data_IF_140470611258
#
_entry.id   IF_140470611258
#
_cell.length_a   1.000
_cell.length_b   1.000
_cell.length_c   1.000
_cell.angle_alpha   90.00
_cell.angle_beta   90.00
_cell.angle_gamma   90.00
#
_symmetry.space_group_name_H-M   'P 1'
#
loop_
_entity.id
_entity.type
_entity.pdbx_description
1 polymer ?
#
# COMPACT_ATOMS: atom_id res chain seq x y z
N UNK A 1 -56.53 30.24 42.37
CA UNK A 1 -57.14 29.09 41.12
C UNK A 1 -56.08 28.91 40.11
N UNK A 2 -54.96 28.34 40.06
CA UNK A 2 -53.69 28.39 39.25
C UNK A 2 -52.79 27.68 39.33
N UNK A 3 -52.74 26.36 40.16
CA UNK A 3 -52.23 25.39 40.97
C UNK A 3 -52.76 23.97 39.49
N UNK A 4 -53.81 24.11 39.33
CA UNK A 4 -54.28 22.69 38.82
C UNK A 4 -53.91 22.91 36.89
N UNK A 5 -54.11 24.09 36.33
CA UNK A 5 -53.69 24.53 34.93
C UNK A 5 -51.98 24.25 35.10
N UNK A 6 -50.94 24.29 35.71
CA UNK A 6 -49.90 23.75 35.95
C UNK A 6 -49.53 22.66 36.08
N UNK A 7 -50.21 22.13 36.61
CA UNK A 7 -49.78 20.30 37.05
C UNK A 7 -50.55 19.50 36.01
N UNK A 8 -51.86 19.98 35.39
CA UNK A 8 -52.41 19.79 34.08
C UNK A 8 -51.03 20.00 32.50
N UNK A 9 -50.51 20.95 32.72
CA UNK A 9 -49.19 21.47 32.08
C UNK A 9 -48.32 20.30 31.86
N UNK A 10 -47.96 20.13 33.11
CA UNK A 10 -46.82 19.28 33.18
C UNK A 10 -47.13 18.25 33.16
N UNK A 11 -48.57 17.55 33.49
CA UNK A 11 -48.68 15.64 33.17
C UNK A 11 -48.88 16.11 31.62
N UNK A 12 -49.35 16.77 30.49
CA UNK A 12 -49.43 16.75 29.60
C UNK A 12 -47.68 16.74 28.62
N UNK A 13 -47.11 17.67 29.14
CA UNK A 13 -45.99 17.68 28.81
C UNK A 13 -45.15 16.05 28.96
N UNK A 14 -45.21 15.87 30.48
CA UNK A 14 -44.52 14.15 30.79
C UNK A 14 -45.02 13.21 29.85
N UNK A 15 -46.41 13.46 29.16
CA UNK A 15 -47.03 12.52 28.65
C UNK A 15 -46.77 12.64 27.51
N UNK A 16 -46.52 13.54 26.98
CA UNK A 16 -45.87 13.94 25.32
C UNK A 16 -44.63 13.47 25.43
N UNK A 17 -43.75 13.60 26.25
CA UNK A 17 -42.26 13.28 26.38
C UNK A 17 -42.18 11.80 26.66
N UNK A 18 -42.78 11.15 27.25
CA UNK A 18 -42.46 9.84 27.24
C UNK A 18 -42.81 9.09 25.98
N UNK A 19 -44.04 9.78 24.98
CA UNK A 19 -44.17 9.07 23.81
C UNK A 19 -43.38 9.80 22.68
N UNK A 20 -42.54 10.62 22.61
CA UNK A 20 -41.59 10.72 22.02
C UNK A 20 -40.10 10.12 22.05
N UNK A 21 -39.91 9.26 23.06
CA UNK A 21 -38.65 8.81 23.17
C UNK A 21 -38.61 7.45 23.30
N UNK A 22 -39.56 6.79 23.03
CA UNK A 22 -39.58 5.64 22.53
C UNK A 22 -38.92 4.94 21.80
N UNK A 23 -37.77 4.05 21.66
CA UNK A 23 -36.76 3.73 20.75
C UNK A 23 -37.82 2.73 19.42
N UNK A 24 -37.73 3.49 18.31
CA UNK A 24 -38.23 2.70 17.22
C UNK A 24 -38.00 1.28 17.06
N UNK A 25 -38.99 0.85 16.83
CA UNK A 25 -39.10 -0.61 16.52
C UNK A 25 -39.05 -1.02 15.14
N UNK A 26 -38.37 -2.40 14.74
CA UNK A 26 -38.18 -2.61 13.80
C UNK A 26 -38.52 -3.78 13.02
N UNK A 27 -39.56 -3.14 11.98
CA UNK A 27 -40.15 -3.83 11.24
C UNK A 27 -39.46 -4.87 10.41
N UNK A 28 -40.41 -5.23 9.51
CA UNK A 28 -39.82 -6.38 7.95
C UNK A 28 -39.25 -4.85 6.94
N UNK A 29 -40.39 -4.31 7.03
CA UNK A 29 -40.45 -2.90 5.91
C UNK A 29 -38.87 -2.36 6.77
N UNK A 30 -38.84 -2.06 7.60
CA UNK A 30 -37.25 -1.13 8.35
C UNK A 30 -36.25 -2.18 7.79
N UNK A 31 -36.41 -3.50 8.07
CA UNK A 31 -35.17 -4.13 8.01
C UNK A 31 -35.02 -3.74 6.01
N UNK A 32 -36.04 -4.18 5.49
CA UNK A 32 -35.84 -3.95 3.80
C UNK A 32 -35.00 -3.05 3.10
N UNK A 33 -35.67 -2.08 3.10
CA UNK A 33 -35.35 -0.32 3.63
C UNK A 33 -33.65 -0.15 3.17
N UNK A 34 -33.15 -0.81 4.85
CA UNK A 34 -32.29 -0.88 5.43
C UNK A 34 -31.14 -1.94 4.83
N UNK A 35 -31.47 -2.66 4.05
CA UNK A 35 -30.97 -3.84 3.69
C UNK A 35 -30.62 -3.28 1.81
N UNK A 36 -31.70 -2.78 1.18
CA UNK A 36 -31.94 -2.10 0.06
C UNK A 36 -30.84 -0.28 0.02
N UNK A 37 -30.77 -0.08 1.02
CA UNK A 37 -29.90 1.48 0.91
C UNK A 37 -28.35 0.48 1.32
N UNK A 38 -28.26 0.30 1.90
CA UNK A 38 -26.90 -1.00 2.43
C UNK A 38 -26.07 -1.18 0.72
N UNK A 39 -27.48 -1.71 0.11
CA UNK A 39 -27.01 -2.67 -1.43
C UNK A 39 -26.61 -1.58 -2.25
N UNK A 40 -27.49 -0.03 -2.39
CA UNK A 40 -27.83 1.09 -3.28
C UNK A 40 -25.82 1.66 -2.74
N UNK A 41 -25.13 1.93 -1.49
CA UNK A 41 -23.67 2.64 -1.44
C UNK A 41 -23.02 1.83 -1.40
N UNK A 42 -23.42 0.66 -1.94
CA UNK A 42 -21.97 -0.73 -2.49
C UNK A 42 -21.08 -0.73 -1.60
N UNK A 43 -21.94 -1.25 -0.37
CA UNK A 43 -21.03 -1.05 0.71
C UNK A 43 -20.03 -1.56 1.50
N UNK A 44 -20.02 -3.05 0.60
CA UNK A 44 -19.66 -3.91 0.70
C UNK A 44 -18.03 -3.62 0.33
N UNK A 45 -17.68 -2.64 -1.24
CA UNK A 45 -16.38 -2.46 -1.62
C UNK A 45 -15.70 -1.50 -0.45
N UNK A 46 -15.63 -1.45 0.44
CA UNK A 46 -15.24 -0.73 1.76
C UNK A 46 -14.84 -1.79 2.80
N UNK A 47 -13.19 -1.40 2.87
CA UNK A 47 -12.69 -2.59 3.90
C UNK A 47 -13.40 -2.37 5.18
N UNK A 48 -13.35 -3.07 5.77
CA UNK A 48 -13.60 -3.59 7.58
C UNK A 48 -12.87 -2.77 8.31
N UNK A 49 -13.62 -1.63 9.04
CA UNK A 49 -12.45 -0.93 10.10
C UNK A 49 -11.97 0.20 9.30
N UNK A 50 -12.67 0.39 7.68
CA UNK A 50 -12.25 2.21 6.83
C UNK A 50 -12.95 3.54 7.52
N UNK A 51 -12.23 4.21 7.19
CA UNK A 51 -12.58 5.54 7.69
C UNK A 51 -13.67 5.65 6.46
N UNK A 52 -14.16 5.31 5.57
CA UNK A 52 -14.71 5.72 4.47
C UNK A 52 -15.88 4.94 4.52
N UNK A 53 -15.77 2.95 5.12
CA UNK A 53 -16.99 2.39 5.99
C UNK A 53 -17.94 3.24 6.63
N UNK A 54 -16.76 3.65 7.64
CA UNK A 54 -17.22 4.40 8.60
C UNK A 54 -18.83 5.29 7.99
N UNK A 55 -18.27 6.64 7.59
CA UNK A 55 -18.46 7.89 6.71
C UNK A 55 -20.05 7.02 6.06
N UNK A 56 -19.75 5.99 5.07
CA UNK A 56 -20.97 5.32 4.22
C UNK A 56 -22.17 4.83 5.45
N UNK A 57 -21.46 4.41 6.71
CA UNK A 57 -22.56 4.40 7.39
C UNK A 57 -23.39 5.69 7.84
N UNK A 58 -22.76 6.54 8.32
CA UNK A 58 -23.57 8.00 8.96
C UNK A 58 -24.43 8.26 7.80
N UNK A 59 -24.01 8.21 6.38
CA UNK A 59 -25.19 8.62 5.18
C UNK A 59 -26.26 7.94 4.95
N UNK A 60 -26.00 6.28 5.37
CA UNK A 60 -27.27 5.25 5.17
C UNK A 60 -28.14 6.16 6.76
N UNK A 61 -27.46 6.48 7.38
CA UNK A 61 -28.52 6.70 8.78
C UNK A 61 -29.19 7.97 8.53
N UNK A 62 -28.31 8.75 7.77
CA UNK A 62 -29.04 10.32 7.35
C UNK A 62 -30.16 9.93 6.64
N UNK A 63 -29.75 9.21 4.94
CA UNK A 63 -31.12 8.78 4.10
C UNK A 63 -31.87 8.28 4.56
N UNK A 64 -31.68 7.35 5.55
CA UNK A 64 -33.08 6.80 6.00
C UNK A 64 -33.60 7.21 7.22
N UNK A 65 -33.44 8.39 7.63
CA UNK A 65 -34.16 9.26 8.05
C UNK A 65 -34.90 10.38 7.78
N UNK A 66 -34.22 10.87 6.33
CA UNK A 66 -35.45 11.47 4.97
C UNK A 66 -36.04 10.35 4.71
N UNK A 67 -36.47 9.18 4.77
CA UNK A 67 -37.30 8.31 3.89
C UNK A 67 -38.45 8.77 4.76
N UNK A 68 -39.70 8.88 4.38
CA UNK A 68 -40.84 8.91 4.24
C UNK A 68 -41.98 8.10 4.31
N UNK A 69 -41.60 6.95 3.51
CA UNK A 69 -42.36 5.90 3.96
C UNK A 69 -42.72 5.01 4.99
N UNK A 70 -41.60 4.99 5.70
CA UNK A 70 -41.49 4.80 7.18
C UNK A 70 -40.41 5.58 7.95
N UNK A 71 -41.17 5.79 8.95
CA UNK A 71 -40.54 6.95 9.93
C UNK A 71 -39.64 6.15 10.81
N UNK A 72 -37.92 6.42 10.43
CA UNK A 72 -36.83 6.19 10.73
C UNK A 72 -36.72 7.15 11.83
N UNK A 73 -36.03 6.71 13.02
CA UNK A 73 -35.34 7.34 14.20
C UNK A 73 -34.15 6.75 14.69
N UNK A 74 -33.03 6.42 13.77
CA UNK A 74 -31.65 5.89 13.61
C UNK A 74 -30.21 6.26 13.35
N UNK A 75 -29.60 5.82 14.12
CA UNK A 75 -28.39 6.42 14.65
C UNK A 75 -27.22 4.72 14.01
N UNK A 76 -26.20 5.88 13.57
CA UNK A 76 -25.26 4.68 13.00
C UNK A 76 -24.96 3.61 14.00
N UNK A 77 -24.68 3.67 14.93
CA UNK A 77 -25.04 2.36 15.75
C UNK A 77 -25.86 1.62 15.68
N UNK A 78 -27.13 2.07 16.00
CA UNK A 78 -28.38 1.60 15.84
C UNK A 78 -28.20 0.82 14.37
N UNK A 79 -27.84 1.09 13.38
CA UNK A 79 -28.42 0.33 12.10
C UNK A 79 -27.00 -1.11 12.25
N UNK A 80 -25.79 -0.34 12.57
CA UNK A 80 -25.01 -1.37 12.42
C UNK A 80 -24.96 -2.94 13.45
N UNK A 81 -25.83 -2.28 14.43
CA UNK A 81 -26.33 -3.53 15.32
C UNK A 81 -27.41 -4.57 15.07
N UNK A 82 -28.55 -3.57 14.43
CA UNK A 82 -29.58 -4.17 13.44
C UNK A 82 -29.42 -5.02 12.02
N UNK A 83 -28.02 -4.57 11.20
CA UNK A 83 -27.89 -5.65 10.65
C UNK A 83 -26.84 -6.44 10.38
N UNK A 84 -25.97 -6.28 11.66
CA UNK A 84 -25.00 -7.66 12.09
C UNK A 84 -26.17 -8.71 12.83
N UNK A 85 -27.14 -8.52 13.49
CA UNK A 85 -28.24 -9.32 13.64
C UNK A 85 -28.98 -10.02 12.67
N UNK A 86 -29.41 -9.01 11.78
CA UNK A 86 -29.94 -9.75 10.65
C UNK A 86 -29.23 -10.62 9.73
N UNK A 87 -27.94 -10.59 9.64
CA UNK A 87 -26.89 -11.43 8.86
C UNK A 87 -26.39 -12.99 10.00
N UNK A 88 -26.63 -12.51 10.87
CA UNK A 88 -26.70 -13.62 12.20
C UNK A 88 -27.96 -14.32 12.33
N UNK A 89 -28.90 -13.88 12.23
CA UNK A 89 -30.54 -14.37 11.49
C UNK A 89 -30.20 -15.05 10.57
N UNK A 90 -29.45 -14.88 9.41
CA UNK A 90 -29.85 -15.25 7.96
C UNK A 90 -29.00 -16.71 7.77
N UNK A 91 -27.78 -16.36 8.80
CA UNK A 91 -27.16 -17.61 8.66
C UNK A 91 -27.50 -18.71 9.45
N UNK A 92 -27.94 -18.57 10.68
CA UNK A 92 -28.60 -19.71 11.27
C UNK A 92 -29.76 -20.08 10.73
N UNK A 93 -30.64 -19.34 9.83
CA UNK A 93 -31.69 -20.33 9.16
C UNK A 93 -31.22 -20.89 8.16
N UNK A 94 -29.76 -20.71 7.14
CA UNK A 94 -29.30 -21.83 6.62
C UNK A 94 -28.64 -22.62 6.93
N UNK A 95 -27.95 -22.93 8.23
CA UNK A 95 -28.03 -23.89 8.85
C UNK A 95 -29.03 -25.07 9.91
N UNK A 96 -30.02 -24.24 9.62
CA UNK A 96 -31.40 -25.33 10.36
C UNK A 96 -31.85 -25.74 9.26
N UNK A 97 -32.04 -25.01 7.58
CA UNK A 97 -32.84 -25.56 6.09
C UNK A 97 -31.58 -26.48 6.22
N UNK A 98 -30.21 -26.54 6.12
CA UNK A 98 -29.00 -27.71 6.11
C UNK A 98 -29.68 -29.17 6.72
N UNK A 99 -30.16 -28.75 7.74
CA UNK A 99 -29.88 -29.96 9.19
C UNK A 99 -31.67 -30.18 9.05
N UNK A 100 -32.91 -29.60 8.73
CA UNK A 100 -34.18 -30.06 8.41
C UNK A 100 -34.17 -30.26 6.70
N UNK A 101 -35.13 -31.44 6.80
CA UNK A 101 -35.17 -32.17 5.32
C UNK A 101 -36.31 -31.32 4.66
N UNK A 102 -35.63 -31.15 3.67
CA UNK A 102 -36.55 -30.61 2.03
C UNK A 102 -37.43 -29.48 1.86
N UNK A 103 -38.35 -29.11 2.80
CA UNK A 103 -38.94 -27.93 3.07
C UNK A 103 -38.20 -26.57 2.82
N UNK A 104 -37.90 -26.12 1.08
CA UNK A 104 -37.36 -24.76 1.47
C UNK A 104 -38.63 -23.94 0.72
N UNK A 105 -38.44 -23.21 2.00
CA UNK A 105 -39.48 -21.73 3.04
C UNK A 105 -38.99 -20.71 1.10
N UNK A 106 -39.70 -20.32 0.24
CA UNK A 106 -39.70 -19.37 -0.67
C UNK A 106 -38.44 -18.12 0.14
N UNK A 107 -37.74 -17.91 -0.38
CA UNK A 107 -36.90 -16.64 -0.19
C UNK A 107 -37.16 -15.46 -0.18
N UNK A 108 -37.52 -14.54 1.26
CA UNK A 108 -37.88 -13.27 1.01
C UNK A 108 -36.96 -12.98 0.52
N UNK A 109 -37.43 -11.27 -0.14
CA UNK A 109 -36.33 -10.50 -0.54
C UNK A 109 -35.41 -9.99 0.02
N UNK A 110 -35.31 -9.73 1.55
CA UNK A 110 -34.25 -9.58 2.71
C UNK A 110 -33.47 -10.90 2.83
N UNK A 111 -34.09 -12.00 2.74
CA UNK A 111 -33.21 -13.11 2.82
C UNK A 111 -32.20 -12.82 1.23
N UNK A 112 -32.39 -12.54 0.10
CA UNK A 112 -32.16 -12.79 -1.19
C UNK A 112 -30.64 -11.44 -0.96
N UNK A 113 -31.00 -10.45 -0.67
CA UNK A 113 -30.08 -9.09 -0.09
C UNK A 113 -28.90 -9.31 0.58
N UNK A 114 -29.48 -9.70 1.71
CA UNK A 114 -28.35 -10.56 2.88
C UNK A 114 -27.32 -11.62 1.87
N UNK A 115 -27.93 -12.64 1.20
CA UNK A 115 -27.44 -13.49 0.97
C UNK A 115 -26.26 -12.74 -0.24
N UNK A 116 -26.09 -12.11 -0.83
CA UNK A 116 -25.73 -11.44 -2.07
C UNK A 116 -24.88 -10.29 -1.83
N UNK A 117 -25.62 -9.41 -0.42
CA UNK A 117 -24.60 -8.93 0.24
C UNK A 117 -23.44 -9.65 0.89
N UNK A 118 -23.49 -10.36 1.33
CA UNK A 118 -22.52 -11.04 2.15
C UNK A 118 -21.48 -11.77 1.13
N UNK A 119 -22.01 -12.49 -0.32
CA UNK A 119 -21.29 -13.00 -1.51
C UNK A 119 -20.54 -11.88 -1.60
N UNK A 120 -21.27 -10.44 -2.50
CA UNK A 120 -20.16 -9.25 -2.86
C UNK A 120 -19.21 -8.61 -1.61
N UNK A 121 -19.45 -8.93 -0.36
CA UNK A 121 -18.61 -8.46 0.31
C UNK A 121 -17.14 -9.87 0.12
N UNK A 122 -17.51 -11.15 0.41
CA UNK A 122 -17.05 -12.33 0.36
C UNK A 122 -15.48 -11.64 -1.37
N UNK A 123 -16.22 -11.52 -2.12
CA UNK A 123 -15.85 -11.29 -3.48
C UNK A 123 -14.66 -10.28 -3.49
N UNK A 124 -15.22 -9.22 -2.67
CA UNK A 124 -14.24 -7.81 -2.74
C UNK A 124 -13.23 -8.22 -1.64
N UNK A 125 -13.36 -9.02 -0.38
CA UNK A 125 -11.91 -9.51 0.10
C UNK A 125 -10.95 -10.01 -0.58
N UNK A 126 -11.28 -11.21 -1.34
CA UNK A 126 -10.65 -11.92 -1.94
C UNK A 126 -9.92 -11.38 -2.70
N UNK A 127 -10.28 -10.64 -3.23
CA UNK A 127 -9.60 -9.69 -4.28
C UNK A 127 -8.76 -8.62 -4.24
N UNK A 128 -8.92 -8.17 -2.80
CA UNK A 128 -7.73 -7.41 -2.32
C UNK A 128 -6.66 -7.94 -1.84
N UNK A 129 -7.19 -9.64 -0.89
CA UNK A 129 -6.21 -10.57 -0.69
C UNK A 129 -5.26 -10.46 -1.53
N UNK A 130 -5.70 -11.12 -2.79
CA UNK A 130 -5.02 -11.44 -4.07
C UNK A 130 -3.89 -10.02 -4.64
N UNK A 131 -4.60 -8.97 -4.28
CA UNK A 131 -3.76 -8.02 -4.91
C UNK A 131 -2.57 -7.56 -3.82
N UNK A 132 -3.02 -7.98 -2.51
CA UNK A 132 -1.89 -7.57 -1.34
C UNK A 132 -0.64 -8.29 -1.93
N UNK A 133 -1.55 -9.66 -1.94
CA UNK A 133 -0.13 -11.24 -1.60
C UNK A 133 0.68 -11.18 -3.10
N UNK A 134 -0.32 -10.78 -4.38
CA UNK A 134 0.89 -9.94 -5.55
C UNK A 134 1.85 -9.01 -5.43
N UNK A 135 1.39 -7.90 -4.41
CA UNK A 135 2.57 -6.80 -4.04
C UNK A 135 3.46 -7.14 -3.30
N UNK A 136 3.13 -8.01 -2.58
CA UNK A 136 4.47 -8.74 -1.31
C UNK A 136 5.03 -9.87 -2.29
N UNK A 137 4.79 -10.44 -2.85
CA UNK A 137 5.57 -11.51 -4.11
C UNK A 137 6.40 -10.81 -5.24
N UNK A 138 5.86 -9.50 -5.27
CA UNK A 138 6.57 -9.04 -6.72
C UNK A 138 7.84 -7.78 -5.53
N UNK A 139 7.49 -7.59 -4.39
CA UNK A 139 8.60 -6.83 -3.77
C UNK A 139 9.53 -7.76 -2.72
N UNK A 140 9.01 -9.25 -2.59
CA UNK A 140 10.38 -10.51 -2.54
C UNK A 140 11.17 -10.45 -3.79
N UNK A 141 10.83 -11.02 -4.68
CA UNK A 141 11.01 -10.91 -6.28
C UNK A 141 12.16 -9.79 -6.61
N UNK A 142 11.95 -8.85 -6.32
CA UNK A 142 12.67 -7.47 -6.29
C UNK A 142 14.32 -7.72 -5.15
N UNK A 143 13.88 -8.03 -4.07
CA UNK A 143 14.80 -7.89 -3.28
C UNK A 143 15.81 -9.37 -3.12
N UNK A 144 15.07 -10.40 -3.63
CA UNK A 144 16.05 -11.77 -4.29
C UNK A 144 16.95 -11.53 -5.13
N UNK A 145 16.36 -10.61 -6.12
CA UNK A 145 16.92 -10.10 -7.25
C UNK A 145 18.26 -9.20 -6.92
N UNK A 146 18.34 -8.80 -6.32
CA UNK A 146 19.79 -7.46 -5.42
C UNK A 146 20.24 -8.33 -4.40
N UNK A 147 19.50 -9.52 -3.98
CA UNK A 147 20.75 -10.21 -3.18
C UNK A 147 21.77 -10.98 -3.95
N UNK A 148 20.82 -11.75 -5.42
CA UNK A 148 21.41 -12.39 -6.27
C UNK A 148 22.35 -11.09 -7.32
N UNK A 149 22.12 -10.15 -8.04
CA UNK A 149 23.14 -9.41 -7.53
C UNK A 149 24.25 -9.13 -7.05
N UNK A 150 23.92 -8.34 -5.74
CA UNK A 150 24.89 -8.14 -4.92
C UNK A 150 25.91 -9.67 -4.82
N UNK A 151 25.53 -10.98 -4.71
CA UNK A 151 26.85 -11.98 -4.61
C UNK A 151 27.41 -12.18 -5.94
N UNK A 152 26.72 -11.79 -6.90
CA UNK A 152 27.44 -11.70 -8.52
C UNK A 152 28.44 -11.03 -8.53
N UNK A 153 28.24 -9.72 -7.83
CA UNK A 153 29.19 -8.68 -7.93
C UNK A 153 30.42 -9.34 -6.67
N UNK A 154 30.20 -9.82 -5.39
CA UNK A 154 31.43 -10.70 -4.61
C UNK A 154 31.68 -11.81 -5.39
N UNK A 155 31.16 -13.02 -6.47
CA UNK A 155 31.40 -13.32 -6.82
C UNK A 155 32.81 -12.75 -8.11
N UNK A 156 32.17 -11.63 -8.49
CA UNK A 156 33.26 -11.24 -9.56
C UNK A 156 34.75 -10.67 -9.17
N UNK A 157 34.33 -10.04 -7.19
CA UNK A 157 35.42 -9.63 -7.01
C UNK A 157 36.32 -10.85 -6.30
N UNK A 158 35.93 -12.22 -5.89
CA UNK A 158 36.47 -13.19 -5.89
C UNK A 158 37.71 -13.97 -6.42
N UNK A 159 37.12 -13.85 -7.74
CA UNK A 159 37.53 -13.98 -9.23
C UNK A 159 39.22 -13.17 -9.72
N UNK A 160 38.54 -11.83 -9.00
CA UNK A 160 39.02 -10.69 -9.62
C UNK A 160 40.53 -10.49 -8.14
N UNK A 161 40.18 -10.96 -6.91
CA UNK A 161 41.09 -11.14 -6.03
C UNK A 161 42.00 -12.18 -5.93
N UNK A 162 42.04 -13.39 -6.63
CA UNK A 162 42.65 -14.07 -7.40
C UNK A 162 43.97 -13.72 -8.06
N UNK A 163 43.54 -12.40 -8.88
CA UNK A 163 45.10 -11.69 -9.27
C UNK A 163 44.68 -10.48 -8.15
N UNK A 164 46.02 -10.83 -7.24
CA UNK A 164 46.63 -10.42 -5.86
C UNK A 164 46.67 -8.66 -5.76
N UNK A 165 46.52 -8.29 -5.35
CA UNK A 165 46.18 -6.57 -4.98
C UNK A 165 47.31 -6.16 -5.14
N UNK A 166 47.93 -5.97 -6.00
CA UNK A 166 49.22 -5.40 -6.40
C UNK A 166 49.00 -4.02 -5.98
N UNK A 167 50.20 -3.97 -4.88
CA UNK A 167 50.73 -2.31 -4.34
C UNK A 167 50.88 -1.71 -5.81
N UNK A 168 50.74 -0.39 -6.17
CA UNK A 168 51.26 0.40 -7.63
C UNK A 168 52.50 0.09 -7.58
N UNK A 169 53.27 -0.92 -8.64
CA UNK A 169 54.15 -1.37 -8.53
C UNK A 169 55.35 0.38 -8.79
N UNK A 170 56.76 0.53 -8.09
CA UNK A 170 57.32 1.85 -8.81
C UNK A 170 57.88 1.45 -10.06
N UNK A 171 57.50 0.54 -10.90
CA UNK A 171 58.25 0.12 -11.53
C UNK A 171 57.94 1.69 -12.80
N UNK A 172 56.60 2.00 -12.81
CA UNK A 172 56.33 3.81 -13.25
C UNK A 172 57.42 4.57 -13.30
N UNK A 173 57.78 4.60 -12.08
CA UNK A 173 59.02 5.63 -11.49
C UNK A 173 60.09 5.17 -11.98
N UNK A 174 60.56 4.06 -12.00
CA UNK A 174 62.18 3.62 -11.99
C UNK A 174 61.92 3.31 -13.52
N UNK A 175 60.97 3.14 -14.96
CA UNK A 175 61.08 3.19 -15.92
C UNK A 175 61.29 5.37 -16.47
N UNK A 176 60.18 5.87 -15.60
CA UNK A 176 60.92 7.63 -15.86
C UNK A 176 62.10 8.03 -15.42
N UNK A 177 62.55 7.06 -14.75
CA UNK A 177 63.85 7.43 -14.15
C UNK A 177 65.50 7.02 -15.08
N UNK A 178 64.94 6.18 -15.55
CA UNK A 178 65.91 4.99 -16.94
C UNK A 178 65.39 6.15 -18.23
N UNK A 179 64.53 6.70 -18.33
CA UNK A 179 64.14 7.30 -19.64
C UNK A 179 64.72 8.58 -19.98
N UNK A 180 64.96 9.18 -18.06
CA UNK A 180 65.80 10.52 -18.13
C UNK A 180 67.07 10.61 -18.43
N UNK A 181 67.41 9.18 -17.40
CA UNK A 181 69.05 9.39 -18.04
C UNK A 181 69.71 8.93 -19.23
N UNK A 182 68.79 8.06 -19.78
CA UNK A 182 68.74 7.97 -21.04
C UNK A 182 69.51 9.37 -22.24
N UNK A 183 68.34 9.90 -22.06
CA UNK A 183 67.61 11.53 -22.67
C UNK A 183 69.06 12.15 -22.33
N UNK A 184 69.44 12.26 -20.96
CA UNK A 184 70.63 13.27 -20.68
C UNK A 184 72.01 12.33 -21.27
N UNK A 185 71.82 11.51 -21.09
CA UNK A 185 73.08 10.38 -21.64
C UNK A 185 73.87 11.05 -23.00
N UNK A 186 72.17 10.72 -23.56
CA UNK A 186 72.29 11.07 -25.57
C UNK A 186 72.76 12.80 -25.65
N UNK A 187 71.90 13.58 -24.91
CA UNK A 187 72.39 15.33 -25.60
C UNK A 187 74.01 15.06 -25.06
N UNK A 188 74.62 14.70 -23.75
CA UNK A 188 75.69 14.67 -23.65
C UNK A 188 76.49 14.24 -24.68
N UNK A 189 76.43 13.16 -25.61
CA UNK A 189 77.42 12.30 -26.17
C UNK A 189 77.25 13.50 -27.70
N UNK A 190 75.71 13.55 -28.15
CA UNK A 190 75.65 14.67 -28.97
C UNK A 190 76.43 16.59 -28.74
N UNK A 191 76.47 16.93 -28.18
CA UNK A 191 77.19 18.19 -27.47
C UNK A 191 78.71 17.62 -27.46
N UNK A 192 79.58 16.82 -27.34
CA UNK A 192 80.62 16.50 -27.04
C UNK A 192 81.06 15.99 -28.60
N UNK A 193 80.16 15.59 -29.35
CA UNK A 193 80.10 15.45 -30.84
C UNK A 193 80.27 16.98 -31.63
N UNK A 194 79.90 17.67 -30.98
CA UNK A 194 79.81 19.01 -31.93
C UNK A 194 80.99 19.79 -31.28
N UNK A 195 81.47 19.77 -30.44
CA UNK A 195 82.51 20.50 -29.90
C UNK A 195 83.87 19.74 -30.13
N UNK A 196 83.70 18.10 -30.70
CA UNK A 196 84.97 18.00 -31.34
C UNK A 196 85.03 18.45 -32.60
N UNK A 197 84.16 18.36 -33.54
CA UNK A 197 83.63 18.63 -35.19
C UNK A 197 84.51 20.11 -34.60
N UNK A 198 84.18 21.39 -33.84
CA UNK A 198 84.30 22.56 -34.01
C UNK A 198 85.75 23.06 -33.85
N UNK A 199 86.23 21.90 -33.09
CA UNK A 199 88.13 21.92 -32.85
C UNK A 199 88.46 21.42 -33.83
N UNK A 200 88.05 20.54 -34.70
CA UNK A 200 88.74 19.81 -35.79
C UNK A 200 88.45 21.11 -36.70
N UNK A 201 87.19 21.71 -37.13
CA UNK A 201 87.28 22.74 -38.50
C UNK A 201 88.25 23.83 -37.71
N UNK A 202 88.35 24.39 -36.64
CA UNK A 202 89.11 25.73 -36.01
C UNK A 202 90.69 25.38 -36.65
N UNK A 203 91.37 23.53 -36.08
CA UNK A 203 92.33 23.26 -36.45
C UNK A 203 92.53 23.55 -38.01
N UNK A 204 91.74 22.80 -39.21
CA UNK A 204 91.78 23.08 -40.67
C UNK A 204 91.75 24.03 -40.85
N UNK A 205 90.75 24.50 -40.67
CA UNK A 205 91.42 26.55 -40.51
C UNK A 205 92.63 27.30 -40.54
N UNK A 206 93.08 26.72 -39.09
CA UNK A 206 94.29 27.13 -39.01
C UNK A 206 95.33 26.78 -40.00
N UNK A 207 95.49 25.66 -40.53
CA UNK A 207 96.33 24.79 -41.37
C UNK A 207 96.62 25.73 -42.77
N UNK A 208 95.11 26.31 -42.92
CA UNK A 208 95.01 26.52 -44.29
C UNK A 208 95.04 27.53 -44.69
N UNK A 209 96.13 28.95 -43.52
CA UNK A 209 96.08 29.84 -43.55
C UNK A 209 97.97 29.84 -43.68
#
# INVERSE_FOLDING_TARGET
MDTDNKLLKISFISVNFDFYNRPMEWTTAHDVLLCREIFLQEFYKFKKGSNERGRTWTQISENLNCVTAVKFKVNQRAMRKRFDFLLGRSRQQSREEAKACGACLEPTELDVLLKEMSEREKQAESTRESCSSKSVETDRKKAEEKRCQALERIGLMKNERTAKRQRRSGADVTEFLRKKSEKELKIRQEELALKAGEVENEKEKQVRC
#
